data_IF_905852634341
#
_entry.id   IF_905852634341
#
_cell.length_a   1.000
_cell.length_b   1.000
_cell.length_c   1.000
_cell.angle_alpha   90.00
_cell.angle_beta   90.00
_cell.angle_gamma   90.00
#
_symmetry.space_group_name_H-M   'P 1'
#
loop_
_entity.id
_entity.type
_entity.pdbx_description
1 polymer ?
#
# COMPACT_ATOMS: atom_id res chain seq x y z
N UNK A 1 10.60 -4.03 0.96
CA UNK A 1 10.57 -3.51 -0.82
C UNK A 1 10.03 -4.47 -1.67
N UNK A 2 10.12 -5.51 -1.17
CA UNK A 2 10.05 -7.09 -2.12
C UNK A 2 8.28 -6.85 -1.76
N UNK A 3 7.57 -7.11 -0.59
CA UNK A 3 6.07 -6.58 -0.56
C UNK A 3 5.68 -5.47 -1.77
N UNK A 4 6.14 -3.97 -1.97
CA UNK A 4 5.92 -3.38 -2.28
C UNK A 4 5.42 -3.61 -4.07
N UNK A 5 6.78 -4.35 -4.28
CA UNK A 5 7.00 -4.76 -5.60
C UNK A 5 6.14 -5.89 -6.02
N UNK A 6 5.93 -6.72 -5.20
CA UNK A 6 4.78 -7.66 -5.34
C UNK A 6 3.32 -7.25 -5.57
N UNK A 7 2.98 -6.51 -4.71
CA UNK A 7 1.52 -5.90 -4.54
C UNK A 7 1.42 -4.54 -5.78
N UNK A 8 2.28 -3.68 -6.91
CA UNK A 8 2.26 -3.14 -7.14
C UNK A 8 2.10 -4.00 -8.47
N UNK A 9 3.43 -5.17 -8.65
CA UNK A 9 3.16 -5.77 -9.93
C UNK A 9 1.59 -7.10 -10.31
N UNK A 10 1.10 -7.28 -9.00
CA UNK A 10 0.24 -7.87 -9.23
C UNK A 10 -1.32 -7.00 -9.71
N UNK A 11 -1.01 -5.65 -9.20
CA UNK A 11 -2.31 -4.40 -9.54
C UNK A 11 -2.04 -4.38 -10.80
N UNK A 12 -1.04 -4.27 -11.74
CA UNK A 12 -0.83 -3.30 -13.20
C UNK A 12 -0.34 -4.50 -13.97
N UNK A 13 -0.10 -5.41 -13.23
CA UNK A 13 0.45 -6.42 -14.56
C UNK A 13 1.64 -6.29 -14.52
N UNK A 14 2.48 -5.52 -14.70
CA UNK A 14 3.73 -5.66 -15.32
C UNK A 14 4.63 -6.15 -14.18
N UNK A 15 5.73 -6.86 -14.79
CA UNK A 15 6.74 -7.45 -14.57
C UNK A 15 7.68 -6.72 -13.15
N UNK A 16 7.90 -7.66 -12.01
CA UNK A 16 8.62 -7.41 -10.73
C UNK A 16 9.76 -5.95 -11.53
N UNK A 17 10.39 -6.51 -12.35
CA UNK A 17 11.80 -6.03 -12.40
C UNK A 17 11.77 -4.39 -13.25
N UNK A 18 10.43 -4.51 -13.78
CA UNK A 18 9.99 -3.30 -14.58
C UNK A 18 9.09 -2.30 -13.43
N UNK A 19 8.81 -2.58 -12.55
CA UNK A 19 7.90 -2.04 -11.19
C UNK A 19 9.50 -1.64 -10.51
N UNK A 20 10.26 -2.44 -10.41
CA UNK A 20 10.95 -2.18 -9.29
C UNK A 20 12.60 -1.12 -9.95
N UNK A 21 12.22 -0.75 -11.51
CA UNK A 21 12.92 0.17 -11.92
C UNK A 21 12.20 1.39 -11.73
N UNK A 22 11.27 1.22 -12.04
CA UNK A 22 9.94 2.38 -12.04
C UNK A 22 9.90 3.31 -10.52
N UNK A 23 10.07 2.17 -9.88
CA UNK A 23 9.54 3.27 -8.63
C UNK A 23 10.93 3.49 -7.71
N UNK A 24 11.89 2.87 -8.13
CA UNK A 24 13.06 3.58 -7.97
C UNK A 24 13.26 5.21 -8.95
N UNK A 25 12.74 5.28 -9.87
CA UNK A 25 12.89 6.72 -10.56
C UNK A 25 11.82 7.40 -9.90
N UNK A 26 10.82 6.73 -9.37
CA UNK A 26 10.07 7.38 -9.01
C UNK A 26 10.19 8.55 -7.53
N UNK A 27 11.02 7.63 -6.90
CA UNK A 27 11.70 7.46 -5.41
C UNK A 27 12.59 9.09 -5.61
N UNK A 28 13.01 9.00 -6.78
CA UNK A 28 14.15 10.08 -7.08
C UNK A 28 13.81 11.22 -7.50
N UNK A 29 12.32 11.08 -7.39
CA UNK A 29 11.60 12.73 -8.40
C UNK A 29 11.45 12.72 -9.52
N UNK A 30 12.09 11.42 -10.17
CA UNK A 30 11.27 11.89 -11.50
C UNK A 30 9.71 12.16 -12.29
N UNK A 31 9.48 12.60 -12.88
CA UNK A 31 7.67 12.58 -13.63
C UNK A 31 8.00 11.79 -14.09
N UNK A 32 6.74 11.46 -14.27
CA UNK A 32 5.83 10.43 -15.38
C UNK A 32 6.31 10.04 -17.08
N UNK A 33 6.38 11.51 -17.27
CA UNK A 33 6.24 12.22 -18.81
C UNK A 33 8.07 11.26 -18.90
N UNK A 34 8.30 12.07 -17.53
CA UNK A 34 10.13 12.40 -18.01
C UNK A 34 10.76 10.74 -18.07
N UNK A 35 9.90 10.31 -17.41
CA UNK A 35 10.13 8.48 -17.08
C UNK A 35 9.64 7.87 -18.67
N UNK A 36 8.88 8.49 -18.99
CA UNK A 36 8.26 7.54 -20.52
C UNK A 36 9.63 8.16 -21.54
N UNK A 37 9.77 9.37 -21.52
CA UNK A 37 10.51 9.55 -22.41
C UNK A 37 12.10 9.58 -22.37
N UNK A 38 12.69 9.79 -20.90
CA UNK A 38 14.30 9.42 -21.56
C UNK A 38 14.53 8.63 -20.47
N UNK A 39 13.79 7.69 -19.94
CA UNK A 39 14.03 6.10 -19.03
C UNK A 39 13.31 5.01 -19.54
N UNK A 40 13.53 4.96 -21.05
CA UNK A 40 12.45 3.23 -21.35
C UNK A 40 13.56 2.90 -21.15
N UNK A 41 15.11 3.05 -21.60
CA UNK A 41 15.87 1.40 -21.35
C UNK A 41 15.16 1.16 -19.92
N UNK A 42 15.53 1.98 -19.12
CA UNK A 42 15.62 1.04 -17.58
C UNK A 42 14.24 0.93 -16.76
N UNK A 43 12.82 1.43 -17.84
CA UNK A 43 12.04 0.65 -17.27
C UNK A 43 11.10 -0.46 -18.32
N UNK A 44 12.55 -0.62 -19.05
CA UNK A 44 11.92 -1.72 -20.42
C UNK A 44 10.75 -1.44 -21.52
N UNK A 45 10.80 0.15 -21.49
CA UNK A 45 9.53 0.49 -22.52
C UNK A 45 8.40 0.66 -22.19
N UNK A 46 8.10 1.42 -21.01
CA UNK A 46 7.27 0.96 -20.21
C UNK A 46 6.46 2.45 -21.03
N UNK A 47 4.97 2.46 -21.55
CA UNK A 47 4.60 4.16 -21.83
C UNK A 47 4.04 5.03 -20.59
N UNK A 48 3.35 5.90 -20.79
CA UNK A 48 3.21 7.14 -19.64
C UNK A 48 2.11 6.10 -18.81
N UNK A 49 1.10 5.51 -19.81
CA UNK A 49 -0.01 5.07 -19.02
C UNK A 49 0.37 3.85 -17.79
N UNK A 50 1.13 3.10 -18.59
CA UNK A 50 1.87 1.80 -17.77
C UNK A 50 2.35 2.69 -16.29
N UNK A 51 3.35 3.33 -16.60
CA UNK A 51 3.92 4.02 -16.05
C UNK A 51 3.09 4.75 -14.46
N UNK A 52 1.73 5.42 -15.05
CA UNK A 52 1.39 6.34 -14.16
C UNK A 52 0.52 5.00 -13.30
N UNK A 53 0.26 3.86 -13.45
CA UNK A 53 -0.41 2.76 -13.17
C UNK A 53 0.25 2.40 -12.24
N UNK A 54 1.67 2.15 -12.35
CA UNK A 54 2.52 1.98 -11.49
C UNK A 54 2.60 2.80 -10.28
N UNK A 55 2.55 4.09 -10.56
CA UNK A 55 2.56 5.22 -9.65
C UNK A 55 1.72 5.30 -8.79
N UNK A 56 0.47 4.88 -9.16
CA UNK A 56 -0.78 5.04 -8.34
C UNK A 56 -0.58 4.17 -7.82
N UNK A 57 -0.04 2.59 -8.11
CA UNK A 57 -0.07 1.37 -7.23
C UNK A 57 0.28 1.86 -5.70
N UNK A 58 1.33 2.42 -6.59
CA UNK A 58 2.52 2.53 -5.42
C UNK A 58 1.89 3.59 -4.50
N UNK A 59 1.65 4.42 -4.63
CA UNK A 59 0.59 5.46 -3.94
C UNK A 59 -0.17 4.92 -2.42
N UNK A 60 -1.07 3.94 -3.53
CA UNK A 60 -2.30 3.10 -2.76
C UNK A 60 -1.47 1.76 -1.54
N UNK A 61 -0.12 1.89 -2.03
CA UNK A 61 0.81 0.78 -1.06
C UNK A 61 1.68 1.74 -0.19
N UNK A 62 1.48 2.44 -0.40
CA UNK A 62 1.95 3.44 0.86
C UNK A 62 0.99 3.63 1.88
N UNK A 63 -0.31 4.19 1.38
CA UNK A 63 -1.67 4.05 1.92
C UNK A 63 -1.64 2.85 3.20
N UNK A 64 -1.90 1.89 2.41
CA UNK A 64 -1.75 0.54 2.77
C UNK A 64 -1.23 0.64 4.06
N UNK A 65 0.18 0.97 3.68
CA UNK A 65 1.35 0.16 4.74
C UNK A 65 0.74 1.81 6.04
N UNK A 66 0.74 2.59 5.54
CA UNK A 66 0.29 3.59 6.68
C UNK A 66 -1.00 3.40 7.79
N UNK A 67 -2.11 2.70 7.03
CA UNK A 67 -2.87 1.89 7.68
C UNK A 67 -3.13 0.90 8.50
N UNK A 68 -1.65 0.24 7.96
CA UNK A 68 -1.51 -1.30 8.88
C UNK A 68 -1.04 -0.34 9.92
N UNK A 69 0.21 0.51 10.05
CA UNK A 69 0.46 1.21 11.59
C UNK A 69 -0.39 0.97 11.92
N UNK A 70 -1.63 1.86 11.38
CA UNK A 70 -2.15 2.78 12.05
C UNK A 70 -3.47 1.76 12.84
N UNK A 71 -3.30 0.71 12.52
CA UNK A 71 -4.42 -0.18 12.92
C UNK A 71 -3.30 -0.75 14.01
N UNK A 72 -2.49 -1.17 13.46
CA UNK A 72 -1.33 -2.16 14.82
C UNK A 72 -1.04 -1.14 15.91
N UNK A 73 -1.17 -0.63 15.91
CA UNK A 73 -0.81 0.75 17.27
C UNK A 73 -2.35 0.96 18.13
N UNK A 74 -3.42 0.74 17.43
CA UNK A 74 -4.61 0.81 17.95
C UNK A 74 -5.08 -0.53 18.47
N UNK A 75 -4.36 -1.81 17.91
CA UNK A 75 -4.61 -3.06 19.03
C UNK A 75 -3.93 -3.07 20.09
N UNK A 76 -2.27 -2.49 19.53
CA UNK A 76 -2.09 -3.21 20.24
C UNK A 76 -2.06 -2.11 21.67
N UNK A 77 -2.81 -0.71 21.67
CA UNK A 77 -3.19 -0.46 22.46
C UNK A 77 -4.46 -0.50 23.62
N UNK A 78 -4.56 -1.28 22.80
CA UNK A 78 -5.83 -1.91 24.01
C UNK A 78 -5.46 -3.24 24.36
N UNK A 79 -4.59 -3.67 24.25
CA UNK A 79 -3.39 -4.93 24.54
C UNK A 79 -3.83 -6.00 23.57
N UNK A 80 -4.69 -5.92 23.27
CA UNK A 80 -5.47 -7.33 22.11
C UNK A 80 -3.98 -7.47 20.85
N UNK A 81 -2.85 -7.01 20.90
CA UNK A 81 -1.92 -7.68 19.65
C UNK A 81 -1.33 -8.70 20.07
N UNK A 82 -1.67 -9.52 19.03
CA UNK A 82 -0.56 -10.77 19.38
C UNK A 82 0.08 -11.09 17.71
N UNK A 83 1.38 -11.90 17.98
CA UNK A 83 2.29 -11.95 17.22
C UNK A 83 1.68 -12.06 16.02
N UNK A 84 0.53 -13.16 16.24
CA UNK A 84 -0.17 -14.13 14.41
C UNK A 84 -0.73 -12.70 14.12
N UNK A 85 -1.60 -12.05 15.29
CA UNK A 85 -2.20 -11.13 13.95
C UNK A 85 -1.62 -9.87 13.73
N UNK A 86 -0.28 -10.01 14.29
CA UNK A 86 0.45 -8.60 13.51
C UNK A 86 1.24 -9.33 12.44
N UNK A 87 1.45 -10.44 12.14
CA UNK A 87 1.64 -11.05 11.11
C UNK A 87 0.63 -10.80 10.24
N UNK A 88 -0.42 -11.17 10.52
CA UNK A 88 -1.47 -11.28 9.40
C UNK A 88 -1.96 -9.74 8.88
N UNK A 89 -1.46 -8.22 9.98
CA UNK A 89 -2.01 -7.56 8.87
C UNK A 89 -0.84 -7.46 8.30
N UNK A 90 0.64 -7.61 8.47
CA UNK A 90 1.57 -7.24 7.82
C UNK A 90 1.68 -7.77 6.29
N UNK A 91 1.20 -8.65 6.56
CA UNK A 91 0.91 -9.68 5.61
C UNK A 91 0.12 -9.34 4.22
N UNK A 92 -1.03 -8.46 4.74
CA UNK A 92 -2.41 -8.55 4.18
C UNK A 92 -1.63 -7.32 2.83
N UNK A 93 -2.41 -7.98 1.69
CA UNK A 93 -2.00 -7.09 0.93
C UNK A 93 -3.44 -5.97 -0.20
N UNK A 94 -4.72 -6.29 0.62
CA UNK A 94 -5.71 -6.08 0.41
C UNK A 94 -6.91 -5.04 1.44
N UNK A 95 -7.01 -3.70 1.52
CA UNK A 95 -7.30 -3.03 2.54
C UNK A 95 -9.13 -3.47 2.36
N UNK A 96 -9.53 -4.20 1.80
CA UNK A 96 -10.56 -5.14 2.13
C UNK A 96 -10.50 -5.40 3.46
N UNK A 97 -9.48 -6.59 3.39
CA UNK A 97 -9.15 -7.75 4.40
C UNK A 97 -8.71 -7.28 5.60
N UNK A 98 -7.58 -6.26 4.94
CA UNK A 98 -6.79 -5.31 6.37
C UNK A 98 -8.17 -4.79 7.38
N UNK A 99 -8.93 -3.93 6.89
CA UNK A 99 -10.18 -3.32 8.01
C UNK A 99 -11.05 -4.64 8.16
N UNK A 100 -11.29 -6.21 7.97
CA UNK A 100 -11.81 -6.91 8.18
C UNK A 100 -11.04 -7.69 9.26
N UNK A 101 -10.09 -7.44 9.61
CA UNK A 101 -8.99 -7.72 10.67
C UNK A 101 -9.13 -6.98 11.52
N UNK A 102 -9.10 -5.66 11.38
CA UNK A 102 -9.37 -4.78 11.99
C UNK A 102 -10.47 -4.50 13.01
N UNK A 103 -11.67 -5.09 12.01
CA UNK A 103 -13.46 -4.95 12.92
C UNK A 103 -13.44 -4.94 14.06
N UNK A 104 -13.21 -6.48 14.56
CA UNK A 104 -13.34 -6.61 15.84
C UNK A 104 -12.99 -5.85 16.51
N UNK A 105 -11.50 -4.97 16.87
CA UNK A 105 -10.82 -4.26 17.23
C UNK A 105 -10.93 -2.74 16.93
N UNK A 106 -12.18 -2.30 16.40
CA UNK A 106 -12.42 -1.01 16.27
C UNK A 106 -13.01 -0.91 17.58
N UNK A 107 -12.62 0.58 18.15
CA UNK A 107 -12.89 1.50 19.18
C UNK A 107 -14.45 1.25 18.97
N UNK A 108 -15.40 1.30 19.18
CA UNK A 108 -16.66 1.68 19.64
C UNK A 108 -17.21 3.19 19.64
N UNK A 109 -17.65 3.56 18.77
CA UNK A 109 -17.28 4.85 19.02
C UNK A 109 -18.88 5.52 19.70
N UNK A 110 -19.27 5.24 19.63
CA UNK A 110 -20.38 5.78 20.09
C UNK A 110 -20.77 6.21 20.77
N UNK A 111 -20.54 6.91 20.97
CA UNK A 111 -20.25 7.26 21.52
C UNK A 111 -21.10 8.23 21.19
N UNK A 112 -21.44 8.23 19.81
CA UNK A 112 -22.14 9.52 19.92
C UNK A 112 -23.08 9.04 19.68
N UNK A 113 -23.30 8.76 19.87
CA UNK A 113 -23.92 8.43 19.74
C UNK A 113 -24.80 8.34 20.66
N UNK A 114 -24.80 7.95 21.11
CA UNK A 114 -25.08 7.81 21.95
C UNK A 114 -25.44 8.73 22.09
N UNK A 115 -25.56 9.55 22.02
CA UNK A 115 -25.27 10.42 22.69
C UNK A 115 -26.01 11.12 22.31
N UNK A 116 -26.00 11.37 22.26
CA UNK A 116 -27.37 11.35 21.80
C UNK A 116 -28.16 11.47 22.22
N UNK A 117 -28.22 11.42 22.86
CA UNK A 117 -28.81 11.09 22.87
C UNK A 117 -29.82 11.44 22.92
#
# INVERSE_FOLDING_TARGET
MTTAINFISERTGISARQVTATTKLLDDGSTIPFISRYRKEATGSLNEVEIQAISMAYENFKELEKRKEFIIQAIEGQGLLSNELKEKIKNCIQENELEDLYLPYKPKRRTKAEIAI
#
